data_IF_731143129706
#
_entry.id   IF_731143129706
#
_cell.length_a   1.000
_cell.length_b   1.000
_cell.length_c   1.000
_cell.angle_alpha   90.00
_cell.angle_beta   90.00
_cell.angle_gamma   90.00
#
_symmetry.space_group_name_H-M   'P 1'
#
loop_
_entity.id
_entity.type
_entity.pdbx_description
1 polymer ?
#
# COMPACT_ATOMS: atom_id res chain seq x y z
N UNK A 1 -7.95 6.94 31.82
CA UNK A 1 -9.13 5.99 31.29
C UNK A 1 -8.76 4.59 31.05
N UNK A 2 -8.80 3.45 31.25
CA UNK A 2 -7.81 2.27 31.40
C UNK A 2 -8.45 1.70 29.77
N UNK A 3 -7.24 1.43 29.05
CA UNK A 3 -7.36 1.04 27.81
C UNK A 3 -8.49 -0.65 27.64
N UNK A 4 -9.22 -0.73 26.78
CA UNK A 4 -9.97 -1.87 27.12
C UNK A 4 -9.41 -2.32 25.37
N UNK A 5 -8.48 -3.42 25.68
CA UNK A 5 -7.60 -4.34 24.88
C UNK A 5 -8.85 -5.61 24.12
N UNK A 6 -10.05 -5.76 25.02
CA UNK A 6 -10.79 -6.69 24.39
C UNK A 6 -11.53 -6.28 23.17
N UNK A 7 -11.46 -4.88 23.37
CA UNK A 7 -12.78 -4.56 21.95
C UNK A 7 -11.50 -4.04 20.45
N UNK A 8 -10.08 -4.35 20.70
CA UNK A 8 -9.51 -4.92 19.74
C UNK A 8 -9.70 -5.51 18.94
N UNK A 9 -9.61 -6.81 20.35
CA UNK A 9 -9.22 -8.32 19.99
C UNK A 9 -10.93 -8.91 19.36
N UNK A 10 -11.98 -8.14 19.67
CA UNK A 10 -13.36 -8.25 18.94
C UNK A 10 -13.11 -8.09 17.70
N UNK A 11 -12.11 -7.47 17.11
CA UNK A 11 -12.14 -6.22 15.77
C UNK A 11 -11.33 -7.00 14.22
N UNK A 12 -10.17 -7.34 15.13
CA UNK A 12 -9.52 -8.30 14.40
C UNK A 12 -9.78 -9.88 14.76
N UNK A 13 -10.77 -10.30 15.12
CA UNK A 13 -11.57 -11.34 15.68
C UNK A 13 -10.61 -12.31 15.76
N UNK A 14 -9.64 -12.03 17.02
CA UNK A 14 -8.65 -13.05 17.56
C UNK A 14 -8.19 -13.10 19.47
N UNK A 15 -8.21 -13.56 19.89
CA UNK A 15 -7.79 -13.54 21.48
C UNK A 15 -6.82 -13.97 21.96
N UNK A 16 -5.87 -13.23 21.96
CA UNK A 16 -4.40 -13.66 22.44
C UNK A 16 -4.27 -14.57 23.57
N UNK A 17 -3.35 -15.14 23.52
CA UNK A 17 -2.73 -16.06 24.34
C UNK A 17 -2.06 -15.54 25.80
N UNK A 18 -1.54 -14.75 24.98
CA UNK A 18 -0.03 -13.69 25.97
C UNK A 18 -0.60 -12.52 25.57
N UNK A 19 -1.24 -11.90 26.56
CA UNK A 19 -1.93 -10.39 26.67
C UNK A 19 -0.79 -9.32 26.64
N UNK A 20 0.55 -9.22 26.64
CA UNK A 20 1.69 -8.83 26.99
C UNK A 20 1.89 -8.39 25.71
N UNK A 21 2.33 -9.59 24.58
CA UNK A 21 2.67 -9.31 23.57
C UNK A 21 1.34 -8.00 22.53
N UNK A 22 0.25 -8.26 23.16
CA UNK A 22 -0.29 -7.44 22.28
C UNK A 22 0.13 -5.98 23.04
N UNK A 23 -0.56 -5.83 24.27
CA UNK A 23 0.16 -5.03 25.12
C UNK A 23 1.57 -3.82 24.21
N UNK A 24 2.53 -4.91 24.44
CA UNK A 24 3.74 -4.31 23.68
C UNK A 24 3.72 -3.99 22.18
N UNK A 25 3.12 -4.68 21.76
CA UNK A 25 3.07 -4.27 20.32
C UNK A 25 1.91 -2.69 20.11
N UNK A 26 1.60 -2.34 20.98
CA UNK A 26 0.98 -0.98 20.94
C UNK A 26 1.43 -0.03 21.87
N UNK A 27 2.69 -0.74 22.70
CA UNK A 27 3.44 0.23 23.44
C UNK A 27 4.63 1.15 22.45
N UNK A 28 4.27 2.30 22.31
CA UNK A 28 5.44 3.30 21.49
C UNK A 28 6.91 3.57 22.51
N UNK A 29 7.92 3.76 21.68
CA UNK A 29 9.21 4.00 22.61
C UNK A 29 9.30 5.05 23.45
N UNK A 30 8.29 6.36 23.07
CA UNK A 30 8.35 7.39 23.89
C UNK A 30 7.12 6.86 25.34
N UNK A 31 6.95 5.79 25.46
CA UNK A 31 6.04 5.44 26.43
C UNK A 31 7.03 4.40 27.28
N UNK A 32 7.87 3.55 26.73
CA UNK A 32 8.54 2.62 27.37
C UNK A 32 9.98 2.79 26.54
N UNK A 33 11.26 3.34 26.72
CA UNK A 33 12.14 2.57 26.20
C UNK A 33 12.40 1.64 26.20
N UNK A 34 12.08 0.11 26.99
CA UNK A 34 12.50 -1.15 27.22
C UNK A 34 11.41 -1.77 26.26
N UNK A 35 10.68 -1.89 26.97
CA UNK A 35 9.85 -3.06 26.33
C UNK A 35 8.67 -1.64 25.19
N UNK A 36 9.07 -2.08 24.10
CA UNK A 36 8.03 -1.62 23.33
C UNK A 36 8.10 -2.05 21.90
N UNK A 37 7.36 -1.62 20.94
CA UNK A 37 6.94 -2.41 19.54
C UNK A 37 7.62 -2.27 18.62
N UNK A 38 9.15 -1.81 18.31
CA UNK A 38 10.27 -1.60 17.41
C UNK A 38 10.58 -3.30 17.31
N UNK A 39 10.97 -4.48 17.96
CA UNK A 39 10.65 -5.72 17.37
C UNK A 39 10.12 -5.81 16.90
N UNK A 40 8.88 -6.11 17.27
CA UNK A 40 7.69 -6.83 16.57
C UNK A 40 7.37 -5.74 15.17
N UNK A 41 7.37 -4.54 15.12
CA UNK A 41 7.53 -3.97 14.36
C UNK A 41 8.02 -4.50 13.00
N UNK A 42 9.53 -5.04 13.50
CA UNK A 42 10.64 -5.56 12.93
C UNK A 42 10.20 -6.83 12.03
N UNK A 43 9.48 -7.80 12.86
CA UNK A 43 9.20 -8.93 12.78
C UNK A 43 7.61 -9.10 12.14
N UNK A 44 6.97 -8.05 12.45
CA UNK A 44 5.54 -7.23 11.54
C UNK A 44 5.74 -7.26 10.14
N UNK A 45 6.61 -6.00 9.34
CA UNK A 45 7.20 -6.09 8.20
C UNK A 45 6.97 -7.21 7.43
N UNK A 46 8.22 -8.34 7.81
CA UNK A 46 8.15 -9.20 7.25
C UNK A 46 7.13 -10.37 7.13
N UNK A 47 6.30 -10.72 7.50
CA UNK A 47 5.45 -11.27 8.10
C UNK A 47 4.20 -10.55 7.13
N UNK A 48 3.90 -9.62 7.27
CA UNK A 48 3.01 -9.08 5.92
C UNK A 48 3.93 -8.94 4.73
N UNK A 49 4.95 -8.67 4.49
CA UNK A 49 5.42 -9.14 3.07
C UNK A 49 5.20 -10.50 2.93
N UNK A 50 5.66 -11.32 3.62
CA UNK A 50 5.67 -12.81 2.82
C UNK A 50 4.22 -13.11 3.21
N UNK A 51 3.10 -12.85 3.58
CA UNK A 51 1.67 -13.32 3.39
C UNK A 51 1.30 -12.09 2.24
N UNK A 52 1.27 -11.27 1.73
CA UNK A 52 1.02 -10.34 0.71
C UNK A 52 1.98 -10.87 -0.63
N UNK A 53 3.42 -11.20 -0.64
CA UNK A 53 3.79 -11.55 -2.06
C UNK A 53 2.95 -12.62 -1.72
N UNK A 54 3.19 -13.82 -1.47
CA UNK A 54 2.10 -15.19 -1.44
C UNK A 54 0.73 -15.07 -2.22
N UNK A 55 0.00 -13.97 -1.44
CA UNK A 55 -1.54 -13.87 -1.95
C UNK A 55 -1.34 -13.23 -3.52
N UNK A 56 -0.23 -12.08 -3.68
CA UNK A 56 0.01 -11.85 -5.12
C UNK A 56 0.22 -13.01 -6.08
N UNK A 57 1.28 -14.12 -6.18
CA UNK A 57 1.36 -14.78 -6.78
C UNK A 57 0.13 -15.71 -7.06
N UNK A 58 -0.73 -15.73 -6.04
CA UNK A 58 -2.11 -16.46 -6.01
C UNK A 58 -3.31 -16.27 -7.18
N UNK A 59 -3.08 -14.49 -6.70
CA UNK A 59 -3.80 -14.05 -7.62
C UNK A 59 -3.49 -14.01 -9.29
N UNK A 60 -2.36 -13.50 -8.83
CA UNK A 60 -1.48 -13.26 -10.15
C UNK A 60 -0.08 -14.18 -11.42
N UNK A 61 -1.02 -15.60 -11.51
CA UNK A 61 0.23 -16.74 -11.37
C UNK A 61 1.17 -16.26 -12.41
N UNK A 62 0.85 -15.36 -13.51
CA UNK A 62 1.39 -15.13 -15.09
C UNK A 62 1.58 -14.11 -15.38
N UNK A 63 1.73 -13.39 -14.30
CA UNK A 63 2.06 -11.51 -14.14
C UNK A 63 3.57 -11.34 -14.00
N UNK A 64 4.39 -10.99 -14.46
CA UNK A 64 5.68 -10.52 -14.89
C UNK A 64 5.99 -9.58 -13.23
N UNK A 65 7.63 -10.61 -12.70
CA UNK A 65 8.07 -10.08 -11.54
C UNK A 65 7.90 -8.44 -10.96
N UNK A 66 8.27 -7.36 -12.13
CA UNK A 66 8.33 -5.77 -11.54
C UNK A 66 6.76 -5.66 -11.83
N UNK A 67 5.35 -6.19 -12.26
CA UNK A 67 3.71 -5.91 -11.75
C UNK A 67 3.62 -6.15 -10.50
N UNK A 68 4.24 -7.68 -9.81
CA UNK A 68 4.18 -7.91 -8.54
C UNK A 68 5.02 -6.81 -7.63
N UNK A 69 5.99 -6.50 -7.69
CA UNK A 69 6.45 -6.14 -7.03
C UNK A 69 6.11 -4.20 -6.69
N UNK A 70 5.60 -3.82 -7.69
CA UNK A 70 4.56 -2.81 -7.86
C UNK A 70 3.30 -2.69 -6.76
N UNK A 71 3.09 -4.00 -7.43
CA UNK A 71 1.29 -4.60 -6.53
C UNK A 71 1.51 -5.00 -4.88
N UNK A 72 2.98 -5.31 -5.09
CA UNK A 72 3.75 -5.56 -3.41
C UNK A 72 3.92 -4.55 -2.93
N UNK A 73 4.80 -3.14 -2.95
CA UNK A 73 4.47 -2.11 -2.55
C UNK A 73 3.33 -1.36 -2.46
N UNK A 74 2.72 -1.43 -2.91
CA UNK A 74 1.39 -0.57 -2.88
C UNK A 74 0.41 -1.38 -1.62
N UNK A 75 0.90 -2.41 -1.37
CA UNK A 75 0.02 -3.10 -0.28
C UNK A 75 0.67 -2.95 1.26
N UNK A 76 2.02 -3.23 1.03
CA UNK A 76 3.16 -3.35 2.55
C UNK A 76 3.39 -1.89 2.91
N UNK A 77 3.31 -0.75 2.14
CA UNK A 77 4.01 0.95 2.40
C UNK A 77 3.23 1.25 3.35
N UNK A 78 3.64 2.35 4.28
CA UNK A 78 2.78 2.42 5.41
C UNK A 78 1.35 3.72 5.42
N UNK A 79 1.35 4.31 4.42
CA UNK A 79 0.01 4.58 4.10
C UNK A 79 -1.24 3.40 4.17
N UNK A 80 -0.79 2.59 3.63
CA UNK A 80 -1.63 1.41 3.43
C UNK A 80 -2.25 0.64 4.80
N UNK A 81 -0.23 0.81 5.32
CA UNK A 81 -0.38 0.04 7.00
C UNK A 81 -1.73 1.10 7.85
N UNK A 82 -1.18 2.31 7.42
CA UNK A 82 -1.98 3.48 8.21
C UNK A 82 -3.77 3.16 7.97
N UNK A 83 -3.92 3.21 6.37
CA UNK A 83 -5.49 3.19 6.34
C UNK A 83 -6.48 1.57 7.00
N UNK A 84 -5.68 0.53 6.89
CA UNK A 84 -5.55 -1.03 7.76
C UNK A 84 -6.23 -0.31 9.26
N UNK A 85 -5.00 0.60 9.89
CA UNK A 85 -4.89 0.78 11.29
C UNK A 85 -6.02 1.56 11.78
N UNK A 86 -5.97 2.46 10.91
CA UNK A 86 -7.87 3.59 10.79
C UNK A 86 -8.78 2.66 10.49
N UNK A 87 -9.15 1.33 9.97
CA UNK A 87 -10.30 0.89 10.09
C UNK A 87 -10.71 0.47 11.29
N UNK A 88 -9.97 -0.56 11.88
CA UNK A 88 -9.98 -0.87 13.68
C UNK A 88 -9.94 0.19 14.45
N UNK A 89 -9.82 1.39 13.70
CA UNK A 89 -9.16 2.42 14.98
C UNK A 89 -7.94 2.14 16.37
N UNK A 90 -7.28 1.80 15.70
CA UNK A 90 -6.06 1.04 16.20
C UNK A 90 -5.00 2.05 17.43
N UNK A 91 -5.57 3.52 16.55
CA UNK A 91 -5.05 4.66 17.54
C UNK A 91 -5.41 5.03 18.95
N UNK A 92 -6.82 4.40 19.19
CA UNK A 92 -7.15 4.41 20.61
C UNK A 92 -6.39 3.80 21.74
N UNK A 93 -5.50 2.42 20.89
CA UNK A 93 -5.49 1.22 21.90
C UNK A 93 -3.93 1.38 21.93
N UNK A 94 -3.10 2.60 21.47
CA UNK A 94 -1.50 2.88 21.78
C UNK A 94 -1.28 3.87 23.06
N UNK A 95 -0.33 3.09 23.34
CA UNK A 95 0.25 3.67 24.33
C UNK A 95 1.85 4.95 24.13
N UNK A 96 1.42 6.33 23.94
CA UNK A 96 2.58 7.14 23.49
C UNK A 96 2.67 8.12 24.81
N UNK A 97 3.82 8.36 25.38
CA UNK A 97 3.90 9.82 26.32
C UNK A 97 2.99 10.62 26.14
N UNK A 98 2.11 11.38 27.23
CA UNK A 98 1.37 12.53 27.13
C UNK A 98 1.70 13.35 28.14
N UNK A 99 2.97 13.59 28.66
CA UNK A 99 2.72 14.80 29.39
C UNK A 99 1.58 15.52 30.69
N UNK A 100 1.10 15.93 29.58
CA UNK A 100 -0.52 16.72 29.63
C UNK A 100 -1.49 16.14 29.86
N UNK A 101 -1.74 14.46 29.43
CA UNK A 101 -3.24 14.13 29.38
C UNK A 101 -4.02 14.41 28.39
N UNK A 102 -3.98 15.61 27.77
CA UNK A 102 -4.54 15.99 26.91
C UNK A 102 -5.05 15.12 25.49
N UNK A 103 -5.90 15.25 24.45
CA UNK A 103 -5.72 14.05 23.64
C UNK A 103 -4.78 14.86 22.73
N UNK A 104 -3.75 14.19 22.84
CA UNK A 104 -3.01 14.50 21.52
C UNK A 104 -3.32 13.55 19.93
N UNK A 105 -3.24 14.10 18.89
CA UNK A 105 -3.59 13.33 18.26
C UNK A 105 -2.28 12.60 17.80
N UNK A 106 -2.29 11.05 17.58
CA UNK A 106 -1.11 10.36 17.34
C UNK A 106 -0.90 10.12 16.12
N UNK A 107 0.75 10.40 15.83
CA UNK A 107 1.29 10.83 14.55
C UNK A 107 0.93 9.53 13.71
N UNK A 108 0.46 9.90 12.34
CA UNK A 108 0.61 8.61 11.14
C UNK A 108 1.59 7.69 11.27
N UNK A 109 2.99 7.79 11.30
CA UNK A 109 3.91 6.65 11.54
C UNK A 109 3.67 6.35 12.43
N UNK A 110 3.06 6.70 13.99
CA UNK A 110 3.25 5.74 15.10
C UNK A 110 1.94 4.95 14.85
N UNK A 111 0.99 5.46 14.05
CA UNK A 111 -0.11 4.36 13.97
C UNK A 111 0.17 3.10 12.94
N UNK A 112 0.81 3.28 11.96
CA UNK A 112 1.78 2.54 10.97
C UNK A 112 2.64 1.78 11.18
N UNK A 113 3.45 1.97 12.24
CA UNK A 113 4.21 1.16 12.63
C UNK A 113 3.78 0.40 13.80
N UNK A 114 3.00 0.73 15.14
CA UNK A 114 2.00 -0.56 15.33
C UNK A 114 0.76 -1.38 15.10
N UNK A 115 0.48 -0.66 13.58
CA UNK A 115 -0.15 -2.16 13.15
C UNK A 115 1.01 -3.34 12.22
N UNK A 116 1.86 -2.95 11.96
CA UNK A 116 3.15 -3.57 11.76
C UNK A 116 3.63 -4.54 12.96
N UNK A 117 3.26 -3.81 14.25
CA UNK A 117 3.68 -4.34 15.54
C UNK A 117 2.85 -5.50 15.42
N UNK A 118 1.38 -5.07 15.23
CA UNK A 118 0.70 -6.05 15.97
C UNK A 118 0.37 -7.07 15.19
N UNK A 119 0.83 -7.16 13.86
CA UNK A 119 0.96 -8.44 13.19
C UNK A 119 2.22 -9.09 13.63
N UNK A 120 3.15 -8.57 13.97
CA UNK A 120 4.23 -9.03 14.83
C UNK A 120 4.02 -10.06 15.64
N UNK A 121 3.06 -9.26 16.97
CA UNK A 121 2.47 -9.95 17.98
C UNK A 121 1.64 -11.62 17.39
N UNK A 122 0.87 -11.04 16.24
CA UNK A 122 0.06 -12.04 16.26
C UNK A 122 0.21 -13.42 16.08
N UNK A 123 1.83 -13.34 15.01
CA UNK A 123 2.56 -13.89 14.66
C UNK A 123 3.31 -14.77 16.04
N UNK A 124 3.42 -14.04 17.40
CA UNK A 124 4.61 -14.58 18.50
C UNK A 124 3.42 -15.37 18.71
N UNK A 125 2.03 -14.96 19.07
CA UNK A 125 1.09 -15.60 19.99
C UNK A 125 0.51 -16.12 19.26
N UNK A 126 0.24 -17.00 18.12
CA UNK A 126 -0.50 -17.30 17.17
C UNK A 126 -0.12 -18.47 15.84
N UNK A 127 1.04 -18.07 15.72
CA UNK A 127 1.53 -18.58 14.41
C UNK A 127 1.60 -17.63 13.55
N UNK A 128 2.21 -18.44 11.98
CA UNK A 128 1.67 -17.81 10.94
C UNK A 128 0.88 -18.27 10.13
N UNK A 129 -0.06 -19.36 10.43
CA UNK A 129 -1.46 -19.47 9.53
C UNK A 129 -2.45 -18.27 10.22
N UNK A 130 -2.68 -18.12 11.41
CA UNK A 130 -3.34 -17.38 11.70
C UNK A 130 -3.07 -15.86 11.56
N UNK A 131 -1.55 -15.49 11.75
CA UNK A 131 -1.43 -14.35 11.59
C UNK A 131 -1.82 -13.86 9.66
N UNK A 132 -1.96 -14.96 8.64
CA UNK A 132 -2.00 -14.93 7.66
C UNK A 132 -3.46 -14.26 7.60
N UNK A 133 -4.17 -15.14 7.99
CA UNK A 133 -5.96 -15.25 8.27
C UNK A 133 -6.11 -13.67 8.45
N UNK A 134 -5.71 -13.22 9.69
CA UNK A 134 -6.16 -11.87 9.66
C UNK A 134 -5.44 -10.85 9.02
N UNK A 135 -4.47 -11.01 8.63
CA UNK A 135 -3.78 -9.92 7.38
C UNK A 135 -4.69 -9.95 6.17
N UNK A 136 -4.95 -11.61 5.77
CA UNK A 136 -5.77 -11.33 4.85
C UNK A 136 -7.30 -10.38 4.64
N UNK A 137 -7.51 -10.86 5.80
CA UNK A 137 -9.23 -10.49 6.39
C UNK A 137 -8.60 -8.45 6.41
N UNK A 138 -8.04 -8.14 7.06
CA UNK A 138 -7.64 -6.42 7.14
C UNK A 138 -7.53 -6.13 5.76
N UNK A 139 -6.81 -6.48 4.85
CA UNK A 139 -6.15 -6.27 3.42
C UNK A 139 -7.18 -6.30 2.43
N UNK A 140 -8.17 -6.93 2.90
CA UNK A 140 -9.22 -7.81 1.56
C UNK A 140 -9.60 -6.40 0.90
N UNK A 141 -9.96 -4.86 1.13
CA UNK A 141 -9.83 -4.42 0.37
C UNK A 141 -8.99 -3.58 -0.56
N UNK A 142 -8.12 -3.35 -0.15
CA UNK A 142 -6.68 -2.95 -0.68
C UNK A 142 -6.22 -3.76 -1.43
N UNK A 143 -6.05 -5.25 -1.02
CA UNK A 143 -6.11 -6.66 -2.32
C UNK A 143 -6.92 -6.44 -3.25
N UNK A 144 -8.15 -6.16 -3.34
CA UNK A 144 -9.56 -5.89 -4.29
C UNK A 144 -8.62 -4.69 -4.99
N UNK A 145 -8.90 -3.36 -4.32
CA UNK A 145 -8.13 -2.36 -5.27
C UNK A 145 -6.89 -2.18 -5.96
N UNK A 146 -6.09 -3.49 -5.88
CA UNK A 146 -4.77 -3.53 -6.72
C UNK A 146 -5.46 -4.65 -7.60
N UNK A 147 -6.15 -5.21 -7.77
CA UNK A 147 -6.85 -5.90 -8.75
C UNK A 147 -6.98 -4.79 -10.14
N UNK A 148 -7.51 -3.83 -9.50
CA UNK A 148 -7.95 -2.36 -10.54
C UNK A 148 -6.82 -1.58 -10.81
N UNK A 149 -5.58 -1.78 -10.19
CA UNK A 149 -4.11 -1.10 -10.46
C UNK A 149 -3.72 -1.14 -11.97
N UNK A 150 -4.05 -0.24 -12.76
CA UNK A 150 -3.56 -0.40 -14.26
C UNK A 150 -2.57 -0.69 -14.33
N UNK A 151 -2.50 -1.71 -14.93
CA UNK A 151 -0.62 -2.08 -15.37
C UNK A 151 -0.85 -0.86 -15.76
N UNK A 152 0.16 -0.07 -15.72
CA UNK A 152 0.86 1.04 -16.30
C UNK A 152 0.91 1.03 -17.67
N UNK A 153 -0.02 2.13 -18.07
CA UNK A 153 -0.28 1.61 -19.83
C UNK A 153 0.70 1.99 -20.53
N UNK A 154 1.64 2.87 -20.29
CA UNK A 154 2.61 3.15 -20.69
C UNK A 154 3.46 1.96 -20.73
N UNK A 155 4.06 1.32 -20.02
CA UNK A 155 4.37 0.07 -19.37
C UNK A 155 4.13 -1.09 -20.94
N UNK A 156 2.92 -0.89 -20.92
CA UNK A 156 2.04 -2.03 -21.65
C UNK A 156 2.39 -1.45 -23.29
N UNK A 157 1.99 -0.39 -23.27
CA UNK A 157 2.35 0.15 -25.04
C UNK A 157 4.10 0.46 -25.23
N UNK A 158 4.95 0.10 -24.16
CA UNK A 158 6.46 -0.21 -24.22
C UNK A 158 6.46 -1.46 -24.74
N UNK A 159 5.97 -2.58 -23.69
CA UNK A 159 6.32 -3.57 -24.40
C UNK A 159 5.84 -4.11 -25.89
N UNK A 160 4.37 -3.80 -26.08
CA UNK A 160 3.86 -4.12 -26.99
C UNK A 160 4.77 -3.63 -28.47
N UNK A 161 5.20 -2.02 -27.98
CA UNK A 161 6.43 -1.24 -29.25
C UNK A 161 7.45 -2.31 -29.37
N UNK A 162 8.10 -2.53 -28.07
CA UNK A 162 9.25 -3.18 -28.24
C UNK A 162 9.22 -4.60 -29.16
N UNK A 163 8.09 -5.55 -29.14
CA UNK A 163 7.73 -7.14 -29.60
C UNK A 163 7.14 -6.78 -31.11
N UNK A 164 6.20 -5.47 -31.18
CA UNK A 164 6.17 -5.40 -32.33
C UNK A 164 7.09 -4.40 -33.73
N UNK A 165 7.22 -3.78 -33.23
CA UNK A 165 8.36 -2.52 -33.94
C UNK A 165 10.14 -2.42 -33.58
N UNK A 166 10.32 -3.14 -32.38
CA UNK A 166 11.53 -3.39 -31.76
C UNK A 166 12.28 -2.27 -31.25
N UNK A 167 11.29 -0.83 -31.31
CA UNK A 167 11.27 0.31 -31.27
C UNK A 167 10.70 0.65 -29.78
N UNK A 168 10.96 2.00 -28.85
CA UNK A 168 10.05 2.58 -28.37
C UNK A 168 9.12 3.69 -28.57
N UNK A 169 7.68 3.85 -28.23
CA UNK A 169 6.76 4.77 -28.23
C UNK A 169 7.68 6.32 -27.81
N UNK A 170 6.93 7.07 -28.66
CA UNK A 170 7.57 8.50 -28.65
C UNK A 170 7.03 9.38 -28.21
N UNK A 171 6.89 10.11 -27.12
CA UNK A 171 6.22 10.60 -26.22
C UNK A 171 6.87 12.78 -26.49
N UNK A 172 5.66 13.01 -26.59
CA UNK A 172 5.78 14.80 -26.79
C UNK A 172 5.15 15.32 -25.94
N UNK A 173 5.49 16.46 -25.28
CA UNK A 173 4.42 17.30 -24.35
C UNK A 173 3.85 18.22 -25.57
N UNK A 174 3.09 18.51 -25.44
CA UNK A 174 1.95 19.11 -26.46
C UNK A 174 1.86 20.66 -25.83
N UNK A 175 1.31 20.44 -24.63
CA UNK A 175 0.67 21.86 -24.21
C UNK A 175 0.74 21.83 -22.52
N UNK A 176 1.24 22.96 -21.68
CA UNK A 176 1.07 23.17 -20.13
C UNK A 176 0.61 24.25 -19.84
N UNK A 177 -0.69 24.10 -19.28
CA UNK A 177 -2.05 25.09 -19.24
C UNK A 177 -2.32 24.65 -17.94
N UNK A 178 -3.09 26.16 -17.35
CA UNK A 178 -3.55 26.18 -16.17
C UNK A 178 -2.52 26.77 -15.24
N UNK A 179 -3.11 27.16 -14.06
CA UNK A 179 -2.72 27.67 -12.67
C UNK A 179 -1.75 27.11 -12.05
N UNK A 180 -0.98 27.24 -11.57
CA UNK A 180 0.10 26.63 -11.06
C UNK A 180 -0.29 25.46 -9.91
N UNK A 181 -1.77 25.60 -9.26
CA UNK A 181 -2.05 25.11 -8.07
C UNK A 181 -2.88 23.73 -8.84
N UNK A 182 -3.69 24.19 -10.13
CA UNK A 182 -3.96 23.43 -11.24
C UNK A 182 -4.51 23.38 -12.75
N UNK A 183 -2.33 22.44 -12.56
CA UNK A 183 -1.66 22.20 -14.19
C UNK A 183 -2.63 21.51 -14.89
N UNK A 184 -2.36 21.27 -16.48
CA UNK A 184 -3.15 20.62 -17.11
C UNK A 184 -2.43 20.27 -18.26
N UNK A 185 -1.56 19.01 -18.34
CA UNK A 185 -0.32 18.63 -19.16
C UNK A 185 -1.41 18.29 -20.37
N UNK A 186 -0.58 18.08 -21.63
CA UNK A 186 -1.41 17.54 -23.25
C UNK A 186 0.08 16.97 -23.48
N UNK A 187 -0.30 14.85 -23.36
CA UNK A 187 0.83 15.20 -24.08
C UNK A 187 0.44 13.60 -25.12
N UNK A 188 1.07 13.91 -26.32
CA UNK A 188 1.12 12.96 -27.28
C UNK A 188 1.74 11.71 -27.29
N UNK A 189 1.38 10.56 -27.84
CA UNK A 189 2.31 9.26 -27.80
C UNK A 189 1.82 8.66 -29.19
N UNK A 190 3.18 8.11 -29.80
CA UNK A 190 3.04 7.78 -31.15
C UNK A 190 3.92 6.22 -31.40
N UNK A 191 3.66 5.07 -32.21
CA UNK A 191 4.25 4.42 -32.18
C UNK A 191 5.30 4.72 -33.97
N UNK A 192 5.96 3.75 -34.13
CA UNK A 192 6.28 3.99 -35.86
C UNK A 192 5.29 3.76 -36.22
N UNK A 193 4.74 4.66 -37.29
CA UNK A 193 3.80 4.76 -38.66
C UNK A 193 2.54 4.58 -38.30
N UNK A 194 2.31 5.38 -36.91
CA UNK A 194 1.06 5.41 -36.64
C UNK A 194 0.98 7.10 -36.17
N UNK A 195 -0.19 7.53 -36.22
CA UNK A 195 -0.29 9.06 -35.79
C UNK A 195 -0.24 8.79 -34.45
N UNK A 196 -0.39 10.67 -33.45
CA UNK A 196 -0.32 10.91 -32.44
C UNK A 196 -1.87 10.67 -31.75
N UNK A 197 -1.57 10.11 -30.69
CA UNK A 197 -2.65 9.31 -29.42
C UNK A 197 -1.89 10.77 -28.47
N UNK A 198 -3.39 11.17 -27.86
CA UNK A 198 -3.16 12.45 -26.63
C UNK A 198 -4.36 11.77 -25.54
N UNK A 199 -3.30 12.37 -24.97
CA UNK A 199 -3.52 12.23 -23.12
C UNK A 199 -3.82 14.09 -22.17
N UNK A 200 -4.60 14.18 -21.57
CA UNK A 200 -4.66 14.81 -20.47
C UNK A 200 -4.24 14.43 -19.18
N UNK A 201 -3.81 15.34 -18.40
CA UNK A 201 -3.60 14.90 -16.90
C UNK A 201 -3.03 16.15 -15.96
N UNK A 202 -3.24 15.53 -14.51
CA UNK A 202 -3.14 16.94 -13.43
C UNK A 202 -1.16 16.78 -13.76
N UNK A 203 -0.55 15.79 -14.09
CA UNK A 203 0.87 15.82 -13.84
C UNK A 203 1.29 15.09 -15.68
N UNK A 204 2.29 15.78 -15.65
CA UNK A 204 3.05 15.10 -17.10
C UNK A 204 2.98 13.42 -17.23
N UNK A 205 3.40 13.04 -16.31
CA UNK A 205 3.21 11.60 -15.86
C UNK A 205 1.96 11.29 -15.87
N UNK A 206 1.01 11.66 -15.45
CA UNK A 206 -0.63 10.96 -15.43
C UNK A 206 -1.13 11.08 -17.06
N UNK A 207 -0.63 12.73 -17.77
CA UNK A 207 -0.81 12.84 -19.32
C UNK A 207 -0.30 11.75 -20.34
N UNK A 208 0.97 11.52 -19.74
CA UNK A 208 1.75 10.16 -20.37
C UNK A 208 0.75 9.03 -20.59
N UNK A 209 0.66 8.13 -19.40
CA UNK A 209 -0.52 7.46 -18.63
C UNK A 209 -1.66 7.40 -19.80
N UNK A 210 -2.41 8.31 -19.99
CA UNK A 210 -4.06 8.37 -20.17
C UNK A 210 -3.82 8.53 -21.75
N UNK A 211 -2.68 9.10 -22.82
CA UNK A 211 -2.10 9.14 -24.03
C UNK A 211 -1.58 7.50 -24.36
N UNK A 212 -1.04 7.06 -23.53
CA UNK A 212 -0.57 5.57 -23.72
C UNK A 212 -1.75 4.79 -23.34
N UNK A 213 -3.27 4.78 -23.14
CA UNK A 213 -4.21 4.22 -22.66
C UNK A 213 -5.38 4.14 -23.92
N UNK A 214 -4.96 5.71 -25.07
CA UNK A 214 -6.02 6.15 -25.75
C UNK A 214 -5.60 5.18 -26.76
N UNK A 215 -3.91 5.11 -27.03
CA UNK A 215 -3.03 4.51 -27.89
C UNK A 215 -3.23 2.80 -28.24
N UNK A 216 -3.09 2.32 -26.92
CA UNK A 216 -3.83 1.07 -26.47
C UNK A 216 -4.91 0.33 -26.47
N UNK A 217 -6.19 1.64 -26.60
CA UNK A 217 -7.05 1.11 -27.78
C UNK A 217 -7.57 1.38 -28.73
N UNK A 218 -6.82 1.88 -29.38
CA UNK A 218 -6.84 2.03 -31.15
C UNK A 218 -5.99 0.53 -31.68
N UNK A 219 -5.10 0.06 -31.21
CA UNK A 219 -4.26 -1.05 -31.72
C UNK A 219 -5.11 -2.24 -31.36
N UNK A 220 -6.02 -2.49 -30.61
CA UNK A 220 -7.12 -3.39 -30.12
C UNK A 220 -7.98 -3.43 -31.78
#
# INVERSE_FOLDING_TARGET
>A
MKINYQDLQKKINIRFKNLDLLIQSLTHKSFDTKKNNEKMEFLGDRVLGLVIAKKLLEIYPDEKEGILDKKFAALVNKKTCLQVAKKINLEKFILTFNPNNKKIKIEDKIISDSCEALIGAIHLDKGLTIAEKVILDLWKNQIKESVITQIDAKTKLQELALKSFKKLPTYKLISNTGPRHKPSFKVGVKLPDTKYFFGLGKSKKDAEQNAATECLKSIR
#
